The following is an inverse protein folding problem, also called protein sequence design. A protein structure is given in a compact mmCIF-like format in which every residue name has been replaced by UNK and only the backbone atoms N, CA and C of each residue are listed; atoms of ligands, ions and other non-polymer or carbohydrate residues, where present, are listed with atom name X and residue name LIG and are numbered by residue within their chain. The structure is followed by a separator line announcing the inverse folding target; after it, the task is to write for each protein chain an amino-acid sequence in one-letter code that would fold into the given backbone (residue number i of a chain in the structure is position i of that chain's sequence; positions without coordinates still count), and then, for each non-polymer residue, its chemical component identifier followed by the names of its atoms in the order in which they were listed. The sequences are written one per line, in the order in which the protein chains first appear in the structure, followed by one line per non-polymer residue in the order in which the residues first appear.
data_IF_663035298826
#
_entry.id   IF_663035298826
#
_cell.length_a   1.000
_cell.length_b   1.000
_cell.length_c   1.000
_cell.angle_alpha   90.00
_cell.angle_beta   90.00
_cell.angle_gamma   90.00
#
_symmetry.space_group_name_H-M   'P 1'
#
loop_
_entity.id
_entity.type
_entity.pdbx_description
1 polymer ?
#
# COMPACT_ATOMS: atom_id res chain seq x y z
N UNK A 1 -4.23 3.95 -3.49
CA UNK A 1 -5.27 4.46 -4.32
C UNK A 1 -4.89 4.91 -6.12
N UNK A 2 -4.23 6.21 -5.77
CA UNK A 2 -4.01 6.21 -7.31
C UNK A 2 -2.56 5.88 -7.86
N UNK A 3 -1.87 4.90 -7.65
CA UNK A 3 -0.83 3.89 -8.41
C UNK A 3 -1.81 3.19 -8.95
N UNK A 4 -2.58 2.55 -8.05
CA UNK A 4 -3.37 1.35 -9.10
C UNK A 4 -4.08 2.04 -10.10
N UNK A 5 -5.24 3.05 -9.86
CA UNK A 5 -5.23 3.39 -10.64
C UNK A 5 -4.74 4.16 -11.99
N UNK A 6 -3.67 4.18 -12.05
CA UNK A 6 -2.86 4.51 -12.89
C UNK A 6 -2.26 3.75 -14.01
N UNK A 7 -2.00 2.61 -13.26
CA UNK A 7 -1.60 0.79 -13.70
C UNK A 7 -2.78 0.81 -14.65
N UNK A 8 -3.75 0.91 -13.76
CA UNK A 8 -4.96 -0.06 -14.73
C UNK A 8 -5.29 1.23 -15.87
N UNK A 9 -4.88 2.02 -16.27
CA UNK A 9 -4.64 3.49 -17.60
C UNK A 9 -3.70 2.67 -18.10
N UNK A 10 -2.61 2.63 -18.32
CA UNK A 10 -1.35 2.35 -18.99
C UNK A 10 -1.10 0.86 -19.65
N UNK A 11 -2.49 -0.13 -19.61
CA UNK A 11 -2.34 -1.36 -19.96
C UNK A 11 -3.59 -1.24 -20.86
N UNK A 12 -4.30 -1.66 -22.15
CA UNK A 12 -5.02 -1.84 -22.63
C UNK A 12 -5.82 -2.69 -21.96
N UNK A 13 -7.52 -2.76 -21.89
CA UNK A 13 -8.43 -3.61 -21.08
C UNK A 13 -8.77 -4.98 -22.13
N UNK A 14 -8.12 -4.88 -22.98
CA UNK A 14 -8.19 -6.16 -23.95
C UNK A 14 -7.38 -7.41 -23.78
N UNK A 15 -6.08 -6.93 -22.71
CA UNK A 15 -5.46 -7.69 -22.35
C UNK A 15 -4.96 -7.97 -20.45
N UNK A 16 -5.98 -8.52 -19.98
CA UNK A 16 -6.57 -9.10 -18.59
C UNK A 16 -5.37 -9.81 -17.63
N UNK A 17 -4.72 -10.65 -18.83
CA UNK A 17 -3.59 -11.25 -18.58
C UNK A 17 -1.84 -10.54 -18.11
N UNK A 18 -2.11 -9.77 -18.77
CA UNK A 18 -1.01 -8.38 -18.85
C UNK A 18 -1.61 -7.68 -17.47
N UNK A 19 -2.58 -7.18 -17.37
CA UNK A 19 -2.93 -6.56 -16.57
C UNK A 19 -3.02 -7.20 -14.86
N UNK A 20 -3.14 -8.29 -14.73
CA UNK A 20 -3.09 -8.76 -14.00
C UNK A 20 -1.66 -9.37 -13.40
N UNK A 21 -0.44 -9.45 -13.99
CA UNK A 21 0.88 -9.59 -13.78
C UNK A 21 1.24 -8.22 -13.22
N UNK A 22 0.66 -7.08 -14.41
CA UNK A 22 0.95 -6.05 -13.48
C UNK A 22 0.54 -5.42 -11.89
N UNK A 23 -0.86 -5.55 -11.73
CA UNK A 23 -1.16 -5.70 -10.45
C UNK A 23 -0.55 -6.67 -9.26
N UNK A 24 -0.46 -8.06 -9.85
CA UNK A 24 0.58 -8.57 -8.95
C UNK A 24 2.11 -8.06 -8.67
N UNK A 25 2.63 -7.38 -9.49
CA UNK A 25 4.33 -6.68 -9.66
C UNK A 25 4.23 -5.84 -8.43
N UNK A 26 3.14 -5.28 -8.75
CA UNK A 26 2.71 -3.62 -7.65
C UNK A 26 2.44 -4.22 -6.26
N UNK A 27 1.97 -5.51 -6.35
CA UNK A 27 1.74 -6.29 -5.03
C UNK A 27 2.93 -6.75 -4.42
N UNK A 28 3.92 -7.10 -5.13
CA UNK A 28 5.09 -7.71 -4.39
C UNK A 28 5.71 -6.80 -4.08
N UNK A 29 6.18 -5.43 -5.09
CA UNK A 29 7.18 -4.43 -5.03
C UNK A 29 6.90 -3.91 -3.56
N UNK A 30 5.00 -3.36 -3.09
CA UNK A 30 4.86 -3.57 -2.00
C UNK A 30 5.01 -3.89 -1.00
N UNK A 31 4.82 -5.02 -1.05
CA UNK A 31 5.19 -5.91 0.15
C UNK A 31 7.29 -6.26 0.50
N UNK A 32 7.91 -6.05 -0.70
CA UNK A 32 9.26 -5.99 -0.65
C UNK A 32 9.74 -4.43 0.35
N UNK A 33 9.14 -3.68 -0.68
CA UNK A 33 8.96 -1.99 0.47
C UNK A 33 8.86 -2.24 1.80
N UNK A 34 7.74 -3.03 2.41
CA UNK A 34 7.04 -3.28 3.76
C UNK A 34 8.06 -3.36 4.41
N UNK A 35 8.79 -5.17 3.67
CA UNK A 35 9.65 -5.97 4.44
C UNK A 35 10.89 -5.20 4.91
N UNK A 36 11.63 -4.72 3.66
CA UNK A 36 12.87 -3.85 3.32
C UNK A 36 12.52 -2.44 4.54
N UNK A 37 11.38 -1.76 4.81
CA UNK A 37 11.56 -0.58 5.66
C UNK A 37 11.52 -0.95 6.55
N UNK A 38 10.82 -1.62 7.23
CA UNK A 38 10.22 -2.74 8.80
C UNK A 38 11.67 -3.17 9.18
N UNK A 39 12.24 -3.62 8.33
CA UNK A 39 13.26 -4.66 9.24
C UNK A 39 14.80 -3.65 9.11
N UNK A 40 14.72 -2.75 8.24
CA UNK A 40 16.45 -2.04 8.07
C UNK A 40 15.81 -0.91 8.81
N UNK A 41 15.04 0.23 9.03
CA UNK A 41 14.75 1.12 9.15
C UNK A 41 14.90 1.00 11.01
N UNK A 42 13.88 0.09 11.60
CA UNK A 42 14.14 -0.49 12.56
C UNK A 42 15.59 -0.58 13.46
N UNK A 43 15.97 -1.70 12.71
CA UNK A 43 17.84 -1.56 12.79
C UNK A 43 18.28 0.00 13.09
N UNK A 44 18.39 0.49 12.28
CA UNK A 44 18.75 1.90 11.97
C UNK A 44 18.34 2.99 13.04
N UNK A 45 16.95 3.09 13.58
CA UNK A 45 16.44 3.11 15.05
C UNK A 45 17.67 2.71 15.94
N UNK A 46 17.36 1.87 16.42
CA UNK A 46 18.02 0.87 17.60
C UNK A 46 19.96 1.44 17.10
N UNK A 47 19.86 1.50 16.25
CA UNK A 47 21.71 1.66 16.28
C UNK A 47 22.34 3.34 16.06
N UNK A 48 21.75 4.03 15.06
CA UNK A 48 21.86 5.23 15.15
C UNK A 48 20.85 6.52 15.99
N UNK A 49 19.51 5.94 16.65
CA UNK A 49 18.57 7.02 16.98
C UNK A 49 17.84 6.80 16.11
N UNK A 50 16.80 8.37 16.38
CA UNK A 50 15.36 8.27 15.30
C UNK A 50 15.71 9.43 15.10
N UNK A 51 16.96 10.20 15.18
CA UNK A 51 17.29 11.43 14.18
C UNK A 51 17.81 10.92 12.94
N UNK A 52 19.03 10.23 13.46
CA UNK A 52 19.15 9.41 11.96
C UNK A 52 18.15 8.86 11.31
N UNK A 53 17.38 7.95 11.99
CA UNK A 53 16.02 7.48 10.97
C UNK A 53 15.18 8.36 10.07
N UNK A 54 14.89 9.41 10.99
CA UNK A 54 14.01 10.57 10.01
C UNK A 54 14.40 11.36 9.00
N UNK A 55 15.77 11.63 9.35
CA UNK A 55 16.87 12.00 8.07
C UNK A 55 16.92 11.44 6.62
N UNK A 56 17.14 9.83 6.87
CA UNK A 56 17.13 8.89 6.02
C UNK A 56 15.71 8.89 4.80
N UNK A 57 14.70 8.95 6.15
CA UNK A 57 13.66 8.23 5.23
C UNK A 57 12.72 9.94 4.24
N UNK A 58 13.29 10.90 5.08
CA UNK A 58 13.19 12.25 4.24
C UNK A 58 13.94 12.27 3.03
N UNK A 59 15.31 11.98 2.99
CA UNK A 59 15.92 11.78 1.87
C UNK A 59 16.04 11.04 0.77
N UNK A 60 14.78 9.45 1.59
CA UNK A 60 14.64 8.25 0.35
C UNK A 60 13.15 9.61 -0.27
N UNK A 61 12.46 9.94 1.25
CA UNK A 61 11.03 10.47 0.05
C UNK A 61 11.31 11.45 -0.92
N UNK A 62 12.32 12.24 -0.68
CA UNK A 62 13.01 13.39 -1.40
C UNK A 62 13.38 12.53 -2.64
N UNK A 63 14.03 11.97 -2.66
CA UNK A 63 14.56 10.76 -3.77
C UNK A 63 13.28 10.20 -4.40
N UNK A 64 12.31 9.68 -3.74
CA UNK A 64 11.47 9.35 -4.62
C UNK A 64 10.72 10.39 -5.40
N UNK A 65 10.57 11.54 -4.82
CA UNK A 65 9.19 12.94 -5.50
C UNK A 65 10.37 13.55 -6.39
N UNK A 66 11.47 13.18 -6.73
CA UNK A 66 12.22 13.65 -7.85
C UNK A 66 12.55 12.78 -8.93
N UNK A 67 12.39 11.15 -8.51
CA UNK A 67 11.87 10.12 -9.62
C UNK A 67 10.75 9.46 -9.93
N UNK A 68 9.30 9.98 -9.25
CA UNK A 68 8.15 10.50 -9.64
C UNK A 68 8.35 11.66 -10.44
N UNK A 69 8.47 12.69 -10.59
CA UNK A 69 8.81 14.05 -11.22
C UNK A 69 9.39 13.11 -12.72
N UNK A 70 10.37 12.75 -12.55
CA UNK A 70 10.93 12.36 -13.77
C UNK A 70 9.97 11.25 -14.72
N UNK A 71 9.45 10.46 -14.08
CA UNK A 71 8.47 9.27 -14.05
C UNK A 71 6.94 9.69 -15.37
N UNK A 72 6.80 10.96 -14.38
CA UNK A 72 5.39 11.60 -14.91
C UNK A 72 5.48 11.88 -16.44
N UNK A 73 6.61 11.66 -17.18
CA UNK A 73 6.96 11.98 -18.41
C UNK A 73 6.65 10.61 -19.10
N UNK A 74 6.77 9.15 -18.89
CA UNK A 74 5.88 8.06 -19.44
C UNK A 74 4.66 8.02 -19.18
N UNK A 75 4.30 8.67 -18.19
CA UNK A 75 2.66 8.23 -18.46
C UNK A 75 1.99 9.02 -18.75
N UNK A 76 2.59 9.57 -19.95
CA UNK A 76 1.54 10.72 -20.91
C UNK A 76 0.50 11.34 -20.17
N UNK A 77 -0.85 10.91 -20.55
CA UNK A 77 -2.11 11.81 -19.84
C UNK A 77 -2.64 10.86 -18.74
N UNK A 78 -2.13 9.72 -18.27
CA UNK A 78 -2.46 8.90 -17.27
C UNK A 78 -2.32 9.40 -16.17
N UNK A 79 -3.51 9.82 -15.44
CA UNK A 79 -3.40 10.52 -13.88
C UNK A 79 -3.28 11.88 -14.20
N UNK A 80 -3.25 12.78 -14.81
CA UNK A 80 -3.26 14.31 -15.55
C UNK A 80 -5.20 14.41 -15.59
N UNK A 81 -6.30 13.92 -16.21
CA UNK A 81 -7.15 14.30 -16.03
C UNK A 81 -8.48 13.13 -15.00
N UNK A 82 -9.14 13.61 -13.97
CA UNK A 82 -10.07 12.98 -13.99
C UNK A 82 -10.74 12.10 -14.84
N UNK A 83 -11.40 11.20 -14.91
CA UNK A 83 -12.39 10.09 -15.47
C UNK A 83 -13.12 10.34 -16.75
N UNK A 84 -13.01 11.39 -17.03
CA UNK A 84 -14.03 11.80 -18.43
C UNK A 84 -13.43 11.44 -19.62
N UNK A 85 -12.71 10.74 -19.53
CA UNK A 85 -12.38 10.34 -21.10
C UNK A 85 -11.09 8.76 -20.92
N UNK A 86 -12.15 7.92 -21.29
CA UNK A 86 -11.37 6.87 -21.75
C UNK A 86 -11.23 6.39 -22.58
N UNK A 87 -9.88 7.47 -23.54
CA UNK A 87 -9.62 7.04 -24.68
C UNK A 87 -9.12 5.87 -25.31
N UNK A 88 -9.82 4.60 -24.78
CA UNK A 88 -9.78 3.67 -24.75
C UNK A 88 -10.90 2.72 -25.24
N UNK A 89 -12.23 3.56 -25.59
CA UNK A 89 -13.07 2.84 -26.15
C UNK A 89 -13.38 4.17 -27.60
N UNK A 90 -12.67 3.95 -28.33
CA UNK A 90 -12.54 4.85 -29.41
C UNK A 90 -13.81 4.65 -29.97
N UNK A 91 -15.00 4.21 -29.70
CA UNK A 91 -16.69 4.34 -29.90
C UNK A 91 -17.72 5.02 -28.76
N UNK A 92 -17.19 5.23 -27.50
CA UNK A 92 -18.11 6.39 -27.19
C UNK A 92 -18.37 7.38 -27.64
N UNK A 93 -19.47 7.77 -28.42
CA UNK A 93 -20.12 8.87 -28.30
C UNK A 93 -19.52 9.37 -27.41
N UNK A 94 -19.49 11.35 -27.07
CA UNK A 94 -19.53 11.82 -25.98
C UNK A 94 -20.56 11.30 -25.24
N UNK A 95 -19.90 11.26 -24.12
CA UNK A 95 -20.72 11.10 -22.95
C UNK A 95 -21.33 11.87 -22.50
N UNK A 96 -22.49 12.43 -23.04
CA UNK A 96 -23.15 14.13 -22.09
C UNK A 96 -23.28 13.58 -21.34
N UNK A 97 -23.02 14.23 -19.96
CA UNK A 97 -23.10 13.99 -18.45
C UNK A 97 -24.70 13.10 -18.29
N UNK A 98 -24.60 11.88 -18.22
CA UNK A 98 -25.70 11.53 -18.63
C UNK A 98 -26.15 11.47 -16.77
N UNK A 99 -26.92 12.43 -16.87
CA UNK A 99 -27.76 13.10 -15.74
C UNK A 99 -29.16 11.78 -15.33
N UNK A 100 -28.78 11.14 -15.77
CA UNK A 100 -30.14 10.03 -16.32
C UNK A 100 -29.84 9.01 -14.64
N UNK A 101 -30.75 8.78 -13.64
CA UNK A 101 -30.99 7.86 -12.55
C UNK A 101 -30.12 6.51 -12.69
N UNK A 102 -29.44 6.54 -11.64
CA UNK A 102 -28.44 5.07 -11.83
C UNK A 102 -29.97 3.70 -12.36
N UNK A 103 -29.49 2.74 -13.01
CA UNK A 103 -30.18 1.85 -13.31
C UNK A 103 -30.33 1.05 -12.42
N UNK A 104 -31.20 -0.24 -12.09
CA UNK A 104 -31.39 -1.10 -10.80
C UNK A 104 -30.19 -2.12 -10.98
N UNK A 105 -29.40 -1.91 -11.89
CA UNK A 105 -28.18 -3.02 -12.27
C UNK A 105 -27.01 -2.32 -11.38
N UNK A 106 -26.91 -0.83 -11.67
CA UNK A 106 -25.64 0.29 -11.07
C UNK A 106 -26.27 0.34 -9.91
N UNK A 107 -27.26 0.30 -9.11
CA UNK A 107 -27.75 0.77 -8.04
C UNK A 107 -27.23 -0.54 -6.76
N UNK A 108 -27.54 -1.87 -7.83
CA UNK A 108 -26.93 -2.89 -6.79
C UNK A 108 -25.69 -3.05 -6.73
N UNK A 109 -24.75 -2.47 -7.85
CA UNK A 109 -23.37 -2.69 -8.32
C UNK A 109 -22.67 -1.73 -7.04
N UNK A 110 -23.12 -0.43 -6.53
CA UNK A 110 -22.66 0.40 -5.77
C UNK A 110 -23.70 -0.09 -4.01
N UNK A 111 -24.53 -0.46 -3.91
CA UNK A 111 -24.19 -1.51 -2.78
C UNK A 111 -23.60 -2.18 -2.27
N UNK A 112 -22.74 -3.02 -3.21
CA UNK A 112 -21.97 -4.07 -3.15
C UNK A 112 -20.71 -3.37 -2.87
N UNK A 113 -20.36 -2.40 -3.97
CA UNK A 113 -18.72 -1.93 -3.49
C UNK A 113 -19.36 -1.09 -2.55
N UNK A 114 -20.40 -0.50 -1.39
CA UNK A 114 -20.43 -0.24 0.24
C UNK A 114 -20.26 -1.07 0.59
N UNK A 115 -20.56 -2.26 0.61
CA UNK A 115 -20.69 -3.65 1.65
C UNK A 115 -19.18 -3.92 1.88
N UNK A 116 -19.06 -4.54 0.55
CA UNK A 116 -17.23 -4.56 0.50
C UNK A 116 -16.33 -3.38 1.19
N UNK A 117 -16.32 -2.07 1.02
CA UNK A 117 -15.80 -1.02 1.32
C UNK A 117 -16.24 -0.88 3.18
N UNK A 118 -17.30 -1.46 3.36
CA UNK A 118 -17.70 -0.97 4.71
C UNK A 118 -16.87 -2.57 5.91
N UNK A 119 -17.33 -3.48 5.06
CA UNK A 119 -16.05 -5.19 5.75
C UNK A 119 -14.78 -4.57 5.60
N UNK A 120 -13.91 -3.94 4.89
CA UNK A 120 -12.59 -3.79 4.77
C UNK A 120 -12.22 -2.31 5.79
N UNK A 121 -13.17 -1.59 5.60
CA UNK A 121 -13.00 -0.93 7.13
C UNK A 121 -12.84 -1.25 8.41
N UNK A 122 -14.14 -2.18 8.77
CA UNK A 122 -14.14 -3.02 9.76
C UNK A 122 -13.05 -3.83 10.56
N UNK A 123 -12.20 -4.69 9.05
CA UNK A 123 -11.42 -5.32 9.04
C UNK A 123 -9.78 -4.54 9.31
N UNK A 124 -9.65 -3.52 8.79
CA UNK A 124 -8.65 -2.50 9.22
C UNK A 124 -8.52 -1.92 10.24
N UNK A 125 -9.73 -1.73 11.27
CA UNK A 125 -9.85 -1.25 12.15
C UNK A 125 -9.45 -1.98 13.49
N UNK A 126 -10.41 -3.49 13.17
CA UNK A 126 -9.99 -4.38 14.25
C UNK A 126 -8.12 -4.88 13.95
N UNK A 127 -7.59 -4.77 12.83
CA UNK A 127 -6.03 -4.79 12.80
C UNK A 127 -5.68 -4.42 13.18
N UNK A 128 -5.92 -3.12 13.25
CA UNK A 128 -5.07 -1.21 13.83
C UNK A 128 -5.56 -1.47 15.65
N UNK A 129 -6.22 -1.65 16.18
CA UNK A 129 -6.70 -2.30 17.89
C UNK A 129 -6.09 -3.28 18.00
N UNK A 130 -5.81 -4.46 17.40
CA UNK A 130 -5.24 -5.37 18.01
C UNK A 130 -4.02 -5.38 17.84
N UNK A 131 -3.33 -4.91 16.49
CA UNK A 131 -1.39 -4.57 16.47
C UNK A 131 -1.22 -3.97 16.87
N UNK A 132 -1.46 -2.94 17.45
CA UNK A 132 -0.93 -1.60 17.76
C UNK A 132 -0.54 -2.21 19.67
N UNK A 133 -1.80 -2.41 20.60
CA UNK A 133 -1.57 -3.13 21.53
C UNK A 133 -0.66 -4.31 21.85
N UNK A 134 -0.73 -5.31 21.41
CA UNK A 134 0.73 -6.12 20.54
C UNK A 134 1.79 -5.61 20.55
N UNK A 135 2.10 -4.43 20.14
CA UNK A 135 3.65 -3.88 19.91
C UNK A 135 3.98 -3.46 21.35
N UNK A 136 2.73 -2.44 22.02
CA UNK A 136 3.22 -2.03 23.24
C UNK A 136 3.18 -2.92 24.47
N UNK A 137 2.38 -3.41 24.69
CA UNK A 137 2.34 -4.49 25.64
C UNK A 137 3.36 -5.26 26.17
N UNK A 138 3.44 -5.97 24.85
CA UNK A 138 4.39 -7.48 24.56
C UNK A 138 5.75 -7.06 23.98
N UNK A 139 6.05 -5.82 23.59
CA UNK A 139 7.47 -5.34 23.38
C UNK A 139 8.41 -5.28 24.35
N UNK A 140 9.42 -5.49 24.16
CA UNK A 140 10.88 -5.74 24.78
C UNK A 140 11.37 -4.19 26.07
N UNK A 141 10.47 -2.80 25.66
CA UNK A 141 10.57 -2.07 26.48
C UNK A 141 10.10 -1.79 27.36
N UNK A 142 8.08 -2.85 27.68
CA UNK A 142 7.63 -2.53 28.84
C UNK A 142 7.56 -3.47 29.77
N UNK A 143 7.89 -2.82 31.29
CA UNK A 143 8.14 -3.57 32.55
C UNK A 143 6.86 -4.36 32.45
N UNK A 144 5.80 -4.55 32.07
CA UNK A 144 4.78 -5.23 31.74
C UNK A 144 5.03 -6.55 30.76
N UNK A 145 5.70 -6.09 30.11
CA UNK A 145 5.78 -6.85 28.59
C UNK A 145 6.39 -8.48 28.67
N UNK A 146 5.31 -9.55 28.61
CA UNK A 146 5.84 -11.03 29.09
C UNK A 146 7.05 -11.40 28.26
N UNK A 147 7.65 -10.23 27.21
CA UNK A 147 8.92 -10.84 26.94
C UNK A 147 8.99 -11.75 25.97
N UNK A 148 8.23 -12.32 25.36
CA UNK A 148 8.32 -13.32 24.59
C UNK A 148 8.25 -13.15 22.97
N UNK A 149 8.21 -11.48 22.70
CA UNK A 149 9.01 -10.65 21.33
C UNK A 149 10.02 -10.23 21.71
N UNK A 150 10.78 -10.50 22.77
CA UNK A 150 12.25 -10.33 23.10
C UNK A 150 12.74 -11.20 22.55
N UNK A 151 13.40 -11.54 21.60
CA UNK A 151 14.14 -12.48 21.02
C UNK A 151 15.47 -12.15 21.35
N UNK A 152 16.74 -12.73 21.64
CA UNK A 152 17.90 -12.80 21.92
C UNK A 152 18.89 -13.35 21.28
N UNK A 153 19.27 -13.02 20.05
CA UNK A 153 20.45 -13.71 19.35
C UNK A 153 22.04 -13.50 19.93
N UNK A 154 22.08 -14.07 20.85
CA UNK A 154 23.58 -13.74 21.48
C UNK A 154 23.33 -12.60 22.39
N UNK A 155 24.18 -11.44 22.24
CA UNK A 155 23.90 -10.33 22.38
C UNK A 155 22.52 -9.28 21.62
N UNK A 156 22.59 -9.75 20.50
CA UNK A 156 21.36 -8.74 19.68
C UNK A 156 20.47 -9.15 19.98
N UNK A 157 19.27 -8.24 20.30
CA UNK A 157 17.71 -8.26 20.77
C UNK A 157 17.30 -7.90 19.30
N UNK A 158 16.62 -8.69 18.97
CA UNK A 158 15.91 -8.51 18.04
C UNK A 158 14.84 -7.27 18.06
N UNK A 159 14.53 -6.23 16.88
CA UNK A 159 13.51 -5.39 17.32
C UNK A 159 12.60 -5.85 17.01
N UNK A 160 11.55 -5.72 17.86
CA UNK A 160 9.34 -6.28 17.54
C UNK A 160 8.86 -5.81 16.56
N UNK A 161 9.44 -4.57 15.61
CA UNK A 161 9.14 -4.09 14.70
C UNK A 161 9.68 -5.25 13.20
N UNK A 162 10.92 -6.29 13.88
CA UNK A 162 10.81 -7.32 12.65
C UNK A 162 9.64 -8.81 12.64
N UNK A 163 9.05 -8.37 13.73
CA UNK A 163 7.52 -9.41 13.82
C UNK A 163 6.44 -9.03 12.50
N UNK A 164 6.44 -7.73 12.42
CA UNK A 164 5.77 -7.08 11.63
C UNK A 164 6.57 -7.73 9.82
N UNK A 165 7.75 -7.35 9.60
CA UNK A 165 8.36 -7.86 8.25
C UNK A 165 8.20 -9.08 7.98
N UNK A 166 7.47 -10.15 8.60
CA UNK A 166 7.41 -11.46 8.53
C UNK A 166 5.94 -11.69 7.49
N UNK A 167 4.95 -10.72 7.82
CA UNK A 167 3.97 -10.66 7.68
C UNK A 167 3.96 -10.16 6.17
N UNK A 168 4.82 -9.45 5.85
CA UNK A 168 5.36 -9.02 4.19
C UNK A 168 5.90 -10.31 3.29
N UNK A 169 6.84 -10.99 3.82
CA UNK A 169 7.48 -12.30 3.51
C UNK A 169 6.58 -12.84 2.77
N UNK A 170 5.46 -13.29 3.81
CA UNK A 170 4.57 -14.43 3.60
C UNK A 170 3.76 -14.04 2.75
N UNK A 171 3.68 -12.96 2.41
CA UNK A 171 2.55 -12.23 1.35
C UNK A 171 3.84 -12.02 -0.20
N UNK A 172 4.82 -12.53 -0.24
CA UNK A 172 5.77 -12.37 -1.31
C UNK A 172 5.72 -13.90 -1.33
N UNK A 173 6.04 -14.89 -0.79
CA UNK A 173 5.77 -16.65 -1.23
C UNK A 173 4.17 -16.61 -1.90
#
# INVERSE_FOLDING_TARGET
GNVSGINGRLFPLADEDELDTVFSLQYTFVNIGSFSGTTFLSLLAKVAGYRVLFLVCAIALFVDCVWWIFGMKFFGDAGKKPFLVDNRVENVEKAEKDTAPLTKLEKKRVIAILIVTAFSGIFWLIWYMVYNPVYYEFGPTTEAGLGWANWNIGSFTMPTAWFDSMNAILCII
#
